data_IF_210242393064
#
_entry.id   IF_210242393064
#
_cell.length_a   1.000
_cell.length_b   1.000
_cell.length_c   1.000
_cell.angle_alpha   90.00
_cell.angle_beta   90.00
_cell.angle_gamma   90.00
#
_symmetry.space_group_name_H-M   'P 1'
#
loop_
_entity.id
_entity.type
_entity.pdbx_description
1 polymer ?
#
# COMPACT_ATOMS: atom_id res chain seq x y z
N UNK A 1 21.28 27.65 -28.07
CA UNK A 1 19.83 28.54 -28.40
C UNK A 1 19.86 27.71 -26.56
N UNK A 2 19.54 28.37 -26.19
CA UNK A 2 19.26 28.00 -24.22
C UNK A 2 17.67 27.31 -24.31
N UNK A 3 17.93 26.19 -24.08
CA UNK A 3 16.30 25.27 -23.48
C UNK A 3 15.62 26.47 -22.39
N UNK A 4 14.64 26.89 -22.11
CA UNK A 4 14.41 27.59 -20.88
C UNK A 4 14.10 26.18 -19.81
N UNK A 5 14.38 26.16 -18.59
CA UNK A 5 14.03 25.90 -17.65
C UNK A 5 12.59 25.78 -17.23
N UNK A 6 11.62 25.01 -17.12
CA UNK A 6 9.78 24.55 -17.07
C UNK A 6 10.11 24.73 -15.65
N UNK A 7 10.27 25.75 -14.82
CA UNK A 7 9.81 25.43 -13.57
C UNK A 7 8.59 24.10 -13.33
N UNK A 8 8.66 23.15 -13.46
CA UNK A 8 7.76 22.17 -13.21
C UNK A 8 7.64 22.47 -11.52
N UNK A 9 6.32 22.87 -11.41
CA UNK A 9 6.13 22.95 -9.77
C UNK A 9 5.58 21.48 -9.51
N UNK A 10 6.74 21.13 -8.85
CA UNK A 10 6.50 19.41 -8.07
C UNK A 10 5.23 19.59 -7.81
N UNK A 11 4.41 18.92 -7.67
CA UNK A 11 3.12 18.68 -7.54
C UNK A 11 3.08 18.49 -5.82
N UNK A 12 2.24 18.93 -4.67
CA UNK A 12 2.77 17.85 -3.54
C UNK A 12 2.66 16.54 -3.52
N UNK A 13 3.42 16.00 -2.81
CA UNK A 13 3.88 14.23 -2.59
C UNK A 13 2.07 14.15 -2.43
N UNK A 14 1.71 12.78 -2.66
CA UNK A 14 0.19 12.71 -1.62
C UNK A 14 0.81 12.03 0.02
N UNK A 15 1.44 11.70 0.28
CA UNK A 15 2.46 11.24 1.25
C UNK A 15 1.92 12.75 2.28
N UNK A 16 2.69 14.13 1.45
CA UNK A 16 1.87 15.41 2.56
C UNK A 16 0.87 15.79 2.46
N UNK A 17 -0.11 15.56 1.33
CA UNK A 17 -1.68 15.87 1.12
C UNK A 17 -2.03 14.73 2.08
N UNK A 18 -2.22 13.63 2.61
CA UNK A 18 -2.78 13.00 3.65
C UNK A 18 -2.55 13.19 4.88
N UNK A 19 -1.13 14.36 5.26
CA UNK A 19 -1.21 14.09 6.80
C UNK A 19 0.78 13.74 7.39
N UNK A 20 0.95 12.96 5.94
CA UNK A 20 2.54 12.42 6.31
C UNK A 20 2.48 10.56 6.93
N UNK A 21 3.70 10.93 7.84
CA UNK A 21 3.76 9.62 8.54
C UNK A 21 2.74 9.11 9.68
N UNK A 22 2.55 10.39 10.26
CA UNK A 22 1.52 10.02 11.21
C UNK A 22 -0.11 9.33 10.88
N UNK A 23 -0.15 9.89 10.04
CA UNK A 23 -1.78 9.77 9.25
C UNK A 23 -1.61 8.09 8.39
N UNK A 24 -0.61 7.87 7.99
CA UNK A 24 -0.16 6.64 7.19
C UNK A 24 -0.09 5.56 8.42
N UNK A 25 0.68 5.48 9.83
CA UNK A 25 0.64 4.98 10.75
C UNK A 25 -0.99 4.55 11.28
N UNK A 26 -1.83 5.61 11.49
CA UNK A 26 -3.29 5.66 12.11
C UNK A 26 -3.91 4.44 10.42
N UNK A 27 -3.58 4.68 9.46
CA UNK A 27 -4.44 4.09 8.07
C UNK A 27 -3.71 2.58 8.37
N UNK A 28 -2.54 2.50 8.62
CA UNK A 28 -1.98 1.00 8.70
C UNK A 28 -2.32 0.64 9.91
N UNK A 29 -2.72 0.92 10.86
CA UNK A 29 -3.12 0.07 12.14
C UNK A 29 -4.24 -0.22 12.18
N UNK A 30 -5.74 0.66 11.37
CA UNK A 30 -6.79 0.47 10.83
C UNK A 30 -6.87 -0.46 10.12
N UNK A 31 -6.17 -0.66 9.19
CA UNK A 31 -5.82 -1.69 7.73
C UNK A 31 -5.65 -3.13 8.35
N UNK A 32 -4.80 -3.16 8.85
CA UNK A 32 -4.32 -4.15 9.86
C UNK A 32 -5.33 -5.11 10.68
N UNK A 33 -6.31 -4.09 11.38
CA UNK A 33 -7.18 -4.40 12.18
C UNK A 33 -8.74 -5.33 11.24
N UNK A 34 -8.51 -4.88 10.12
CA UNK A 34 -10.17 -4.96 9.19
C UNK A 34 -9.31 -6.57 8.65
N UNK A 35 -7.96 -6.73 8.50
CA UNK A 35 -7.32 -7.40 7.06
C UNK A 35 -7.32 -9.01 8.59
N UNK A 36 -7.22 -8.83 9.70
CA UNK A 36 -6.96 -9.49 10.88
C UNK A 36 -8.51 -10.09 10.98
N UNK A 37 -9.39 -9.43 11.35
CA UNK A 37 -10.54 -9.47 11.37
C UNK A 37 -11.74 -10.28 9.99
N UNK A 38 -10.86 -10.61 8.83
CA UNK A 38 -11.24 -11.06 7.72
C UNK A 38 -11.06 -12.76 7.58
N UNK A 39 -11.64 -14.15 8.01
CA UNK A 39 -11.75 -14.80 8.02
C UNK A 39 -10.64 -15.49 6.71
N UNK A 40 -10.65 -15.34 5.82
CA UNK A 40 -10.02 -15.42 4.08
C UNK A 40 -8.43 -14.92 4.32
N UNK A 41 -8.14 -13.83 4.81
CA UNK A 41 -7.49 -13.42 4.96
C UNK A 41 -6.11 -13.66 6.00
N UNK A 42 -7.12 -13.77 7.64
CA UNK A 42 -6.69 -13.70 9.18
C UNK A 42 -5.31 -15.24 8.84
N UNK A 43 -5.81 -16.03 8.54
CA UNK A 43 -4.52 -17.27 7.93
C UNK A 43 -3.70 -17.28 7.55
N UNK A 44 -3.49 -16.13 6.76
CA UNK A 44 -1.82 -15.96 5.99
C UNK A 44 -0.62 -15.37 6.52
N UNK A 45 -1.60 -14.60 7.91
CA UNK A 45 -0.84 -13.60 8.70
C UNK A 45 0.15 -14.14 9.83
N UNK A 46 -0.76 -15.89 10.34
CA UNK A 46 -0.51 -16.83 11.15
C UNK A 46 1.15 -16.80 11.57
N UNK A 47 1.27 -16.49 13.01
CA UNK A 47 2.77 -16.45 13.14
C UNK A 47 3.50 -15.03 12.88
N UNK A 48 3.12 -14.53 12.16
CA UNK A 48 3.44 -13.18 11.47
C UNK A 48 4.10 -12.35 12.59
N UNK A 49 5.18 -11.58 13.16
CA UNK A 49 5.56 -10.19 13.91
C UNK A 49 4.62 -9.11 13.06
N UNK A 50 3.35 -8.62 13.50
CA UNK A 50 2.79 -7.64 12.94
C UNK A 50 3.38 -6.63 13.55
N UNK A 51 4.08 -6.48 14.25
CA UNK A 51 4.47 -4.69 14.76
C UNK A 51 5.39 -4.68 13.42
N UNK A 52 6.25 -5.50 13.55
CA UNK A 52 7.10 -5.49 12.33
C UNK A 52 6.86 -5.17 10.91
N UNK A 53 5.78 -6.06 10.66
CA UNK A 53 5.05 -6.14 9.40
C UNK A 53 4.58 -4.51 9.30
N UNK A 54 3.80 -4.18 10.14
CA UNK A 54 3.09 -2.53 9.94
C UNK A 54 4.18 -1.55 9.65
N UNK A 55 4.90 -1.82 10.66
CA UNK A 55 6.58 -1.09 10.65
C UNK A 55 6.42 -1.01 8.79
N UNK A 56 6.82 -2.25 8.25
CA UNK A 56 7.30 -2.01 7.08
C UNK A 56 6.12 -1.70 6.01
N UNK A 57 4.58 -1.74 6.30
CA UNK A 57 3.37 -1.62 5.43
C UNK A 57 3.54 0.12 5.60
N UNK A 58 3.95 0.69 6.84
CA UNK A 58 3.91 2.29 6.78
C UNK A 58 5.08 2.65 5.79
N UNK A 59 6.62 2.20 5.88
CA UNK A 59 7.64 2.14 5.12
C UNK A 59 7.15 2.26 3.66
N UNK A 60 6.46 1.23 3.41
CA UNK A 60 5.85 1.10 1.83
C UNK A 60 5.75 1.75 1.28
N UNK A 61 4.35 2.49 1.60
CA UNK A 61 3.21 3.25 1.66
C UNK A 61 4.06 4.61 1.50
N UNK A 62 4.72 5.38 2.22
CA UNK A 62 5.54 6.01 2.33
C UNK A 62 6.38 6.55 1.42
N UNK A 63 7.09 5.64 0.87
CA UNK A 63 8.14 5.97 -0.30
C UNK A 63 6.84 6.04 -1.28
N UNK A 64 6.58 4.95 -2.34
CA UNK A 64 5.02 4.73 -2.69
C UNK A 64 4.30 6.05 -2.69
N UNK A 65 4.04 6.72 -1.84
CA UNK A 65 3.17 8.21 -2.02
C UNK A 65 3.95 9.48 -1.69
N UNK A 66 5.05 9.14 -2.46
CA UNK A 66 6.57 10.42 -2.07
C UNK A 66 7.05 11.07 -1.02
N UNK A 67 7.26 10.38 -0.11
CA UNK A 67 7.37 10.40 0.86
C UNK A 67 9.05 10.43 1.08
N UNK A 68 9.85 11.07 1.87
CA UNK A 68 11.52 11.08 2.27
C UNK A 68 12.23 9.94 1.95
N UNK A 69 11.76 9.24 3.08
CA UNK A 69 12.31 7.80 3.28
C UNK A 69 11.98 6.67 2.24
N UNK A 70 13.30 6.00 2.11
CA UNK A 70 12.80 4.81 0.88
C UNK A 70 12.48 3.94 1.83
N UNK A 71 11.65 2.76 0.87
CA UNK A 71 11.59 1.46 1.41
C UNK A 71 12.74 0.08 1.64
N UNK A 72 12.82 -0.57 2.30
CA UNK A 72 14.19 -1.33 3.20
C UNK A 72 12.99 -2.41 3.40
N UNK A 73 12.43 -3.09 3.10
CA UNK A 73 11.99 -4.23 2.86
C UNK A 73 12.19 -4.84 1.53
N UNK A 74 11.47 -6.32 1.52
CA UNK A 74 12.32 -7.03 0.35
C UNK A 74 11.24 -6.69 -0.87
N UNK A 75 11.00 -7.01 -2.22
CA UNK A 75 10.57 -6.67 -3.09
C UNK A 75 9.15 -7.88 -3.09
N UNK A 76 7.90 -7.33 -3.07
CA UNK A 76 6.14 -7.91 -3.27
C UNK A 76 6.85 -8.85 -4.03
N UNK A 77 6.82 -8.87 -4.77
CA UNK A 77 7.25 -10.36 -5.31
C UNK A 77 7.79 -11.43 -4.03
N UNK A 78 8.86 -11.43 -3.92
CA UNK A 78 9.57 -12.03 -2.99
C UNK A 78 8.94 -12.31 -1.89
N UNK A 79 8.23 -11.07 -0.95
CA UNK A 79 7.97 -11.97 -0.01
C UNK A 79 6.32 -12.19 0.27
N UNK A 80 5.75 -12.32 -1.00
CA UNK A 80 4.58 -12.73 -1.58
C UNK A 80 4.49 -14.30 -2.47
N UNK A 81 5.62 -14.32 -2.54
CA UNK A 81 5.82 -16.01 -3.61
C UNK A 81 5.67 -17.16 -2.53
N UNK A 82 5.15 -18.11 -2.99
CA UNK A 82 4.70 -19.17 -2.76
C UNK A 82 3.58 -19.19 -1.74
N UNK A 83 3.06 -18.46 -1.39
CA UNK A 83 1.79 -17.81 -0.43
C UNK A 83 -0.05 -18.61 -1.06
N UNK A 84 -0.03 -18.90 -2.19
CA UNK A 84 -0.93 -18.80 -2.90
C UNK A 84 -1.81 -17.82 -2.49
N UNK A 85 -1.45 -16.43 -2.85
CA UNK A 85 -2.62 -15.34 -2.77
C UNK A 85 -3.31 -15.24 -3.85
N UNK A 86 -4.25 -15.13 -3.97
CA UNK A 86 -5.06 -14.96 -5.16
C UNK A 86 -5.61 -13.59 -5.87
N UNK A 87 -6.50 -13.28 -6.67
CA UNK A 87 -6.71 -12.06 -7.16
C UNK A 87 -8.00 -11.86 -6.27
N UNK A 88 -8.76 -12.39 -5.62
CA UNK A 88 -10.01 -12.33 -4.48
C UNK A 88 -9.05 -12.11 -3.51
N UNK A 89 -7.73 -12.40 -2.92
CA UNK A 89 -7.68 -11.77 -1.73
C UNK A 89 -6.75 -10.42 -1.65
N UNK A 90 -6.09 -10.30 -2.89
CA UNK A 90 -6.02 -9.07 -3.39
C UNK A 90 -6.88 -8.16 -3.33
N UNK A 91 -7.79 -7.99 -4.06
CA UNK A 91 -8.93 -7.25 -4.44
C UNK A 91 -9.46 -7.34 -2.24
N UNK A 92 -9.52 -8.13 -1.15
CA UNK A 92 -10.29 -7.97 -0.30
C UNK A 92 -9.17 -6.94 0.42
N UNK A 93 -7.76 -7.25 0.62
CA UNK A 93 -6.73 -6.53 0.98
C UNK A 93 -7.48 -4.79 0.07
N UNK A 94 -7.10 -4.72 -0.87
CA UNK A 94 -7.06 -3.24 -1.55
C UNK A 94 -8.49 -2.62 -1.19
N UNK A 95 -9.58 -3.85 -0.97
CA UNK A 95 -10.69 -2.37 -0.67
C UNK A 95 -10.47 -2.36 1.28
N UNK A 96 -10.19 -3.07 2.44
CA UNK A 96 -9.70 -2.69 3.62
C UNK A 96 -8.90 -1.32 3.82
N UNK A 97 -8.28 -1.43 2.76
CA UNK A 97 -7.14 0.03 2.40
C UNK A 97 -7.94 0.67 1.76
N UNK A 98 -8.66 0.59 1.00
CA UNK A 98 -9.89 2.09 0.17
C UNK A 98 -10.83 2.10 1.89
N UNK A 99 -11.05 1.30 2.97
CA UNK A 99 -11.91 1.11 3.79
C UNK A 99 -10.63 2.24 5.18
N UNK A 100 -9.98 1.76 5.27
CA UNK A 100 -8.71 2.50 6.52
C UNK A 100 -8.50 3.86 5.90
N UNK A 101 -7.97 4.61 4.76
CA UNK A 101 -7.73 5.40 3.91
C UNK A 101 -9.43 6.19 4.18
N UNK A 102 -10.26 5.87 3.90
CA UNK A 102 -11.68 6.34 3.77
C UNK A 102 -12.10 7.12 5.41
N UNK A 103 -12.30 6.26 6.53
CA UNK A 103 -12.56 6.28 7.75
C UNK A 103 -11.00 7.21 8.65
N UNK A 104 -9.89 6.88 7.74
CA UNK A 104 -8.54 8.12 8.33
C UNK A 104 -9.37 9.84 7.85
N UNK A 105 -10.12 10.02 6.70
CA UNK A 105 -10.89 11.36 6.04
C UNK A 105 -9.87 11.95 5.17
N UNK A 106 -9.30 10.91 4.16
CA UNK A 106 -8.37 11.26 3.12
C UNK A 106 -10.09 11.11 1.79
N UNK A 107 -10.21 12.27 1.13
CA UNK A 107 -10.79 12.92 0.19
C UNK A 107 -10.95 11.49 -0.86
N UNK A 108 -11.82 11.18 -1.45
CA UNK A 108 -11.84 10.20 -2.02
C UNK A 108 -11.42 10.35 -3.76
N UNK A 109 -10.86 11.31 -4.05
CA UNK A 109 -9.92 11.75 -5.48
C UNK A 109 -8.63 10.81 -4.93
N UNK A 110 -8.12 11.25 -3.57
CA UNK A 110 -6.95 11.06 -3.27
C UNK A 110 -6.78 9.71 -2.80
N UNK A 111 -8.04 8.84 -1.97
CA UNK A 111 -7.89 7.68 -2.25
C UNK A 111 -8.03 6.91 -3.48
N UNK A 112 -8.55 7.26 -4.69
CA UNK A 112 -8.62 6.85 -6.04
C UNK A 112 -6.95 6.95 -6.66
N UNK A 113 -5.97 8.02 -5.99
CA UNK A 113 -4.69 8.18 -6.47
C UNK A 113 -4.07 7.12 -5.75
N UNK A 114 -4.22 6.60 -4.61
CA UNK A 114 -3.65 5.85 -3.71
C UNK A 114 -3.72 4.48 -4.44
N UNK A 115 -5.09 3.91 -4.75
CA UNK A 115 -5.45 2.29 -5.40
C UNK A 115 -4.74 2.63 -6.62
N UNK A 116 -4.62 3.60 -7.54
CA UNK A 116 -4.12 3.45 -8.53
C UNK A 116 -2.55 3.10 -8.59
N UNK A 117 -1.75 2.98 -7.65
CA UNK A 117 -0.44 2.94 -7.28
C UNK A 117 -0.50 1.83 -6.74
N UNK A 118 -1.60 1.12 -5.94
CA UNK A 118 -1.37 -0.72 -5.34
C UNK A 118 -1.95 -1.14 -6.28
N UNK A 119 -3.22 -1.16 -7.26
CA UNK A 119 -3.52 -1.99 -8.34
C UNK A 119 -2.92 -2.83 -9.50
N UNK A 120 -1.12 -1.98 -9.45
CA UNK A 120 -0.34 -2.97 -10.63
C UNK A 120 0.11 -3.94 -9.67
N UNK A 121 0.29 -3.68 -8.44
CA UNK A 121 0.80 -4.84 -7.39
C UNK A 121 0.94 -5.84 -7.46
N UNK A 122 -0.54 -6.06 -7.65
CA UNK A 122 -1.72 -7.63 -8.06
C UNK A 122 -0.73 -8.46 -9.07
N UNK A 123 0.08 -8.41 -9.89
CA UNK A 123 0.81 -9.00 -10.88
C UNK A 123 2.39 -9.43 -9.72
N UNK A 124 3.36 -8.65 -9.06
CA UNK A 124 4.40 -9.21 -8.03
C UNK A 124 3.28 -10.07 -7.20
N UNK A 125 2.31 -9.59 -6.82
CA UNK A 125 1.32 -10.05 -5.27
C UNK A 125 0.86 -11.60 -5.55
N UNK A 126 0.04 -11.74 -6.35
CA UNK A 126 -0.84 -12.82 -6.59
C UNK A 126 -0.14 -14.11 -7.65
N UNK A 127 -0.47 -15.24 -7.08
CA UNK A 127 0.04 -16.44 -7.97
C UNK A 127 -0.75 -16.51 -9.36
N UNK A 128 -1.23 -16.24 -9.77
CA UNK A 128 -2.28 -15.95 -10.79
C UNK A 128 -1.66 -15.24 -11.84
N UNK A 129 -0.50 -15.50 -12.63
CA UNK A 129 0.03 -15.20 -13.28
C UNK A 129 1.02 -16.60 -14.39
N UNK A 130 0.81 -17.52 -14.16
CA UNK A 130 1.29 -18.16 -15.23
C UNK A 130 0.23 -19.05 -15.99
N UNK A 131 -0.18 -18.19 -17.19
CA UNK A 131 -0.87 -19.05 -18.34
C UNK A 131 -0.05 -19.74 -19.01
N UNK A 132 -0.53 -21.63 -18.44
CA UNK A 132 -0.29 -22.48 -19.33
C UNK A 132 0.99 -23.47 -18.73
#
# INVERSE_FOLDING_TARGET
>A
MRMPILFQKKSTPIYDRIGGHEALEAVVADFYTRVLADDELAGFFTGTNMSRLRGKQVEFFAAALGGPEPYTGAPMKQVHQGRGITMHHFELVAGYLKDSLSAAGVPDDTVAEILAIVVPLADDITSGGATA
#
